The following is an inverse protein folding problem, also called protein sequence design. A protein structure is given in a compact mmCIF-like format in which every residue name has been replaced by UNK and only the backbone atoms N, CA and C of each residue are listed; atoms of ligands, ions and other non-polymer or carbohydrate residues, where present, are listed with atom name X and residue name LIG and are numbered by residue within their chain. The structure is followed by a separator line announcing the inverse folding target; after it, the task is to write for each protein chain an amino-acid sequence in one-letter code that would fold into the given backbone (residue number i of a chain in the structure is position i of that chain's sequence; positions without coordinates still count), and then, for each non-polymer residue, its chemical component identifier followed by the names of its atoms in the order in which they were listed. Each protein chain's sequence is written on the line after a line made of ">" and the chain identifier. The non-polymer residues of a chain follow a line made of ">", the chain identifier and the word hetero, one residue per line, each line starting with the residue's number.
data_IF_744809352517
#
_entry.id   IF_744809352517
#
_cell.length_a   1.000
_cell.length_b   1.000
_cell.length_c   1.000
_cell.angle_alpha   90.00
_cell.angle_beta   90.00
_cell.angle_gamma   90.00
#
_symmetry.space_group_name_H-M   'P 1'
#
loop_
_entity.id
_entity.type
_entity.pdbx_description
1 polymer ?
#
# COMPACT_ATOMS: atom_id res chain seq x y z
N UNK A 1 13.43 -11.08 15.74
CA UNK A 1 12.07 -11.68 15.84
C UNK A 1 11.39 -12.61 14.59
N UNK A 2 11.33 -13.96 14.60
CA UNK A 2 11.03 -14.40 13.38
C UNK A 2 10.02 -14.35 12.90
N UNK A 3 9.59 -14.16 11.45
CA UNK A 3 8.31 -13.62 10.67
C UNK A 3 7.22 -14.79 11.05
N UNK A 4 6.09 -14.16 11.97
CA UNK A 4 4.85 -14.94 11.73
C UNK A 4 4.92 -16.27 10.79
N UNK A 5 4.59 -17.13 10.45
CA UNK A 5 3.77 -17.91 9.47
C UNK A 5 2.70 -16.89 8.72
N UNK A 6 2.63 -16.92 7.58
CA UNK A 6 1.57 -16.59 6.60
C UNK A 6 0.08 -17.49 7.41
N UNK A 7 0.23 -18.23 7.91
CA UNK A 7 -1.35 -19.03 8.87
C UNK A 7 -1.68 -17.87 9.70
N UNK A 8 -0.54 -17.33 10.71
CA UNK A 8 -1.61 -16.07 11.44
C UNK A 8 -1.53 -15.09 11.09
N UNK A 9 -0.75 -14.39 10.31
CA UNK A 9 -1.53 -13.39 9.13
C UNK A 9 -2.63 -13.42 8.61
N UNK A 10 -3.30 -14.13 8.58
CA UNK A 10 -4.87 -14.72 8.25
C UNK A 10 -6.00 -14.45 9.02
N UNK A 11 -5.19 -14.96 10.45
CA UNK A 11 -6.08 -15.24 11.39
C UNK A 11 -6.60 -13.49 11.81
N UNK A 12 -5.98 -12.55 11.38
CA UNK A 12 -6.03 -10.85 12.05
C UNK A 12 -7.25 -9.96 10.95
N UNK A 13 -8.06 -10.91 10.24
CA UNK A 13 -8.67 -11.04 9.37
C UNK A 13 -9.85 -11.76 8.89
N UNK A 14 -10.51 -13.13 9.11
CA UNK A 14 -11.20 -14.11 9.04
C UNK A 14 -12.08 -13.95 7.75
N UNK A 15 -12.74 -12.39 7.67
CA UNK A 15 -13.62 -11.78 6.44
C UNK A 15 -13.33 -11.92 5.55
N UNK A 16 -11.19 -11.70 5.53
CA UNK A 16 -10.76 -12.08 3.57
C UNK A 16 -10.72 -13.13 3.02
N UNK A 17 -10.96 -14.50 3.78
CA UNK A 17 -10.71 -15.93 3.66
C UNK A 17 -11.90 -16.39 2.40
N UNK A 18 -13.01 -15.71 3.06
CA UNK A 18 -14.90 -16.30 2.72
C UNK A 18 -15.07 -15.53 1.51
N UNK A 19 -14.26 -14.39 0.75
CA UNK A 19 -14.37 -13.55 -0.10
C UNK A 19 -14.07 -14.28 -1.50
N UNK A 20 -15.37 -14.96 -1.83
CA UNK A 20 -15.14 -14.90 -3.66
C UNK A 20 -14.91 -13.46 -4.03
N UNK A 21 -13.91 -13.46 -4.71
CA UNK A 21 -13.17 -11.78 -5.22
C UNK A 21 -13.99 -11.05 -5.82
N UNK A 22 -14.86 -10.15 -5.07
CA UNK A 22 -16.03 -9.74 -5.73
C UNK A 22 -15.86 -8.76 -7.09
N UNK A 23 -16.82 -8.65 -7.65
CA UNK A 23 -16.48 -7.34 -8.82
C UNK A 23 -15.49 -6.66 -8.46
N UNK A 24 -15.04 -5.50 -9.45
CA UNK A 24 -13.92 -4.74 -9.37
C UNK A 24 -14.15 -3.40 -8.67
N UNK A 25 -15.31 -3.11 -8.57
CA UNK A 25 -15.62 -1.69 -7.56
C UNK A 25 -15.68 -2.21 -6.44
N UNK A 26 -16.66 -2.95 -6.13
CA UNK A 26 -16.86 -3.56 -4.53
C UNK A 26 -15.28 -4.18 -3.98
N UNK A 27 -14.69 -4.82 -5.12
CA UNK A 27 -13.30 -4.92 -4.03
C UNK A 27 -12.19 -3.75 -4.21
N UNK A 28 -12.23 -2.55 -4.68
CA UNK A 28 -11.97 -1.47 -4.95
C UNK A 28 -11.89 -0.71 -3.19
N UNK A 29 -13.26 -0.70 -3.16
CA UNK A 29 -14.25 0.33 -2.19
C UNK A 29 -13.94 -0.52 -0.82
N UNK A 30 -13.81 -2.10 -0.72
CA UNK A 30 -13.72 -2.76 0.65
C UNK A 30 -11.50 -2.28 0.89
N UNK A 31 -10.95 -2.98 0.34
CA UNK A 31 -9.39 -2.14 0.13
C UNK A 31 -8.85 -0.87 0.34
N UNK A 32 -10.26 0.09 0.24
CA UNK A 32 -10.03 1.72 0.87
C UNK A 32 -10.07 1.04 2.38
N UNK A 33 -11.18 0.47 2.70
CA UNK A 33 -11.83 0.25 4.11
C UNK A 33 -10.93 -0.47 4.85
N UNK A 34 -10.36 -1.47 4.38
CA UNK A 34 -9.27 -1.84 4.91
C UNK A 34 -8.06 -1.03 5.43
N UNK A 35 -7.52 -0.23 4.13
CA UNK A 35 -6.33 0.59 4.57
C UNK A 35 -6.81 1.75 5.32
N UNK A 36 -8.16 2.45 5.51
CA UNK A 36 -8.57 2.92 6.87
C UNK A 36 -8.58 2.39 7.80
N UNK A 37 -8.67 1.00 7.94
CA UNK A 37 -8.90 0.28 9.15
C UNK A 37 -7.54 0.26 10.14
N UNK A 38 -6.65 -0.42 9.03
CA UNK A 38 -5.05 -0.53 9.42
C UNK A 38 -4.41 0.41 9.88
N UNK A 39 -4.14 1.91 9.30
CA UNK A 39 -4.13 2.60 9.47
C UNK A 39 -4.63 3.28 10.92
N UNK A 40 -6.04 3.60 11.28
CA UNK A 40 -6.33 3.65 12.34
C UNK A 40 -5.96 3.15 13.16
N UNK A 41 -5.93 1.57 13.15
CA UNK A 41 -5.11 0.49 14.24
C UNK A 41 -3.81 0.69 14.53
N UNK A 42 -3.05 1.66 13.89
CA UNK A 42 -1.73 1.83 14.03
C UNK A 42 -1.30 3.77 14.47
N UNK A 43 -2.42 3.97 14.42
CA UNK A 43 -2.51 5.16 15.14
C UNK A 43 -2.09 6.75 14.57
N UNK A 44 -2.66 5.84 12.85
CA UNK A 44 -2.19 6.94 11.60
C UNK A 44 -3.13 7.61 11.66
N UNK A 45 -3.70 9.02 11.30
CA UNK A 45 -4.22 9.78 11.14
C UNK A 45 -5.06 10.03 9.65
N UNK A 46 -6.47 9.31 9.29
CA UNK A 46 -6.34 9.24 7.56
C UNK A 46 -7.48 10.21 7.14
N UNK A 47 -7.61 11.14 6.59
CA UNK A 47 -8.75 11.63 5.87
C UNK A 47 -9.42 11.41 4.36
N UNK A 48 -10.74 11.49 4.35
CA UNK A 48 -11.10 11.22 3.02
C UNK A 48 -11.54 12.47 2.43
N UNK A 49 -11.08 12.75 1.32
CA UNK A 49 -11.22 13.73 0.61
C UNK A 49 -12.69 13.27 0.06
N UNK A 50 -13.69 14.91 -0.03
CA UNK A 50 -15.27 14.88 -0.22
C UNK A 50 -15.28 14.76 -1.72
N UNK A 51 -16.10 13.65 -2.40
CA UNK A 51 -16.23 13.11 -4.01
C UNK A 51 -15.11 12.72 -4.45
N UNK A 52 -15.21 12.55 -5.60
CA UNK A 52 -14.10 11.75 -6.57
C UNK A 52 -13.48 12.33 -7.33
N UNK A 53 -12.75 13.67 -7.22
CA UNK A 53 -12.20 14.81 -7.77
C UNK A 53 -10.96 14.83 -8.16
N UNK A 54 -10.77 14.06 -6.77
CA UNK A 54 -9.28 14.04 -7.00
C UNK A 54 -8.42 12.45 -7.18
N UNK A 55 -7.44 12.91 -7.49
CA UNK A 55 -6.28 11.41 -7.89
C UNK A 55 -5.53 10.85 -6.70
N UNK A 56 -5.90 10.47 -5.20
CA UNK A 56 -5.97 10.37 -4.06
C UNK A 56 -6.80 9.75 -3.41
N UNK A 57 -7.30 8.70 -3.17
CA UNK A 57 -8.50 7.71 -2.07
C UNK A 57 -7.90 8.56 -0.53
N UNK A 58 -6.90 8.80 -0.21
CA UNK A 58 -6.86 9.41 1.39
C UNK A 58 -5.93 10.87 1.47
N UNK A 59 -5.52 11.50 1.98
CA UNK A 59 -4.66 12.04 2.72
C UNK A 59 -4.51 11.36 4.30
N UNK A 60 -2.97 11.25 4.30
CA UNK A 60 -3.21 10.95 5.72
C UNK A 60 -1.76 11.87 6.63
N UNK A 61 -2.22 12.58 7.77
CA UNK A 61 -1.61 13.24 8.59
C UNK A 61 -0.26 12.36 9.34
N UNK A 62 0.90 12.71 8.82
CA UNK A 62 1.87 12.52 9.19
C UNK A 62 2.50 13.74 9.91
N UNK A 63 4.24 13.35 9.14
CA UNK A 63 5.18 14.60 9.10
C UNK A 63 4.73 15.90 8.36
N UNK A 64 4.31 15.18 7.45
CA UNK A 64 3.17 16.43 6.59
C UNK A 64 1.95 15.74 6.22
N UNK A 65 0.97 16.46 5.73
CA UNK A 65 -0.19 16.12 4.82
C UNK A 65 -0.23 14.88 3.62
N UNK A 66 0.02 13.71 3.58
CA UNK A 66 0.38 12.87 2.09
C UNK A 66 -0.60 12.52 1.79
N UNK A 67 -0.51 12.24 0.00
CA UNK A 67 -1.71 12.19 -0.54
C UNK A 67 -1.30 10.91 -0.37
N UNK A 68 -2.20 9.69 -0.41
CA UNK A 68 -2.11 7.98 -0.10
C UNK A 68 -3.40 7.99 -2.15
N UNK A 69 -2.92 7.54 -2.58
CA UNK A 69 -3.89 6.14 -3.66
C UNK A 69 -3.59 4.64 -3.01
N UNK A 70 -4.94 4.17 -2.99
CA UNK A 70 -5.27 2.62 -2.61
C UNK A 70 -5.26 2.03 -3.79
N UNK A 71 -4.53 0.74 -4.10
CA UNK A 71 -4.58 0.17 -5.09
C UNK A 71 -4.61 -1.34 -4.86
N UNK A 72 -5.47 -2.13 -5.63
CA UNK A 72 -5.59 -3.85 -5.38
C UNK A 72 -4.35 -4.40 -6.51
N UNK A 73 -3.96 -5.08 -5.81
CA UNK A 73 -2.81 -6.12 -6.41
C UNK A 73 -3.32 -7.57 -6.53
N UNK A 74 -3.86 -7.61 -7.76
CA UNK A 74 -4.95 -8.69 -8.07
C UNK A 74 -4.19 -10.02 -8.80
N UNK A 75 -3.38 -9.14 -9.96
CA UNK A 75 -3.16 -10.39 -10.77
C UNK A 75 -1.46 -10.88 -10.65
N UNK A 76 -1.60 -12.17 -10.22
CA UNK A 76 -1.39 -13.40 -9.46
C UNK A 76 -0.50 -14.17 -10.60
N UNK A 77 1.06 -14.57 -10.84
CA UNK A 77 1.74 -15.28 -11.55
C UNK A 77 2.87 -15.38 -10.26
N UNK A 78 2.39 -17.07 -9.84
CA UNK A 78 2.85 -17.39 -9.36
C UNK A 78 3.02 -16.51 -8.01
N UNK A 79 4.72 -16.02 -7.05
CA UNK A 79 4.66 -14.89 -6.39
C UNK A 79 4.49 -13.89 -6.50
N UNK A 80 4.33 -13.45 -7.99
CA UNK A 80 4.53 -12.07 -8.69
C UNK A 80 3.00 -11.37 -8.62
N UNK A 81 2.64 -10.26 -8.22
CA UNK A 81 1.18 -9.53 -8.22
C UNK A 81 1.53 -8.03 -8.70
N UNK A 82 0.36 -7.50 -9.82
CA UNK A 82 0.86 -5.89 -10.14
C UNK A 82 -0.48 -5.02 -9.49
N UNK A 83 -0.03 -4.22 -9.42
CA UNK A 83 -0.73 -2.89 -8.85
C UNK A 83 -0.82 -1.83 -10.37
N UNK A 84 -1.84 -1.51 -10.90
CA UNK A 84 -2.28 -0.69 -11.68
C UNK A 84 -1.48 0.90 -11.10
N UNK A 85 -0.75 1.39 -11.68
CA UNK A 85 -0.04 3.05 -11.25
C UNK A 85 -0.54 4.06 -12.08
N UNK A 86 -2.18 4.00 -12.77
CA UNK A 86 -2.49 4.81 -13.01
C UNK A 86 -4.48 5.38 -12.79
N UNK A 87 -4.48 6.27 -12.99
CA UNK A 87 -5.72 6.58 -12.60
C UNK A 87 -6.94 7.21 -13.76
N UNK A 88 -7.95 7.46 -13.82
CA UNK A 88 -9.18 7.90 -15.04
C UNK A 88 -8.33 8.88 -16.00
N UNK A 89 -7.22 9.83 -15.84
CA UNK A 89 -6.42 10.57 -16.24
C UNK A 89 -5.56 10.26 -16.43
N UNK A 90 -4.81 9.36 -16.22
CA UNK A 90 -3.70 8.47 -17.18
C UNK A 90 -2.67 8.34 -15.95
N UNK A 91 -1.53 8.02 -16.07
CA UNK A 91 -0.27 8.10 -15.11
C UNK A 91 0.02 9.46 -13.95
N UNK A 92 0.47 8.34 -12.70
CA UNK A 92 -0.04 9.37 -11.78
C UNK A 92 1.49 10.11 -12.05
N UNK A 93 1.57 11.36 -11.68
CA UNK A 93 2.56 12.26 -11.09
C UNK A 93 3.10 12.49 -9.41
N UNK A 94 3.91 13.13 -9.88
CA UNK A 94 4.41 13.62 -8.19
C UNK A 94 3.69 14.67 -7.45
N UNK A 95 3.27 15.58 -8.69
CA UNK A 95 1.50 16.57 -7.89
C UNK A 95 0.42 15.50 -7.96
N UNK A 96 0.17 14.45 -8.26
CA UNK A 96 -1.30 13.89 -8.09
C UNK A 96 -1.06 12.89 -6.67
N UNK A 97 0.29 12.09 -5.99
CA UNK A 97 0.04 11.57 -4.80
C UNK A 97 1.68 11.26 -4.34
N UNK A 98 1.56 11.65 -3.68
CA UNK A 98 2.68 11.02 -2.29
C UNK A 98 3.29 9.84 -2.46
N UNK A 99 2.34 8.78 -1.88
CA UNK A 99 2.31 7.39 -2.10
C UNK A 99 1.33 6.18 -2.91
N UNK A 100 1.73 5.55 -3.09
CA UNK A 100 0.69 4.15 -3.16
C UNK A 100 0.86 3.29 -2.41
N UNK A 101 -0.50 2.88 -1.85
CA UNK A 101 -0.61 1.86 -0.96
C UNK A 101 -1.46 0.68 -1.74
N UNK A 102 -0.30 -0.31 -1.96
CA UNK A 102 -0.61 -1.78 -2.68
C UNK A 102 -1.07 -2.92 -1.82
N UNK A 103 -2.63 -3.01 -1.98
CA UNK A 103 -3.18 -4.09 -1.07
C UNK A 103 -2.83 -5.59 -2.18
N UNK A 104 -2.23 -6.36 -1.28
CA UNK A 104 -1.81 -8.09 -1.67
C UNK A 104 -2.99 -9.14 -1.38
N UNK A 105 -3.74 -8.94 -1.69
CA UNK A 105 -5.24 -9.69 -1.40
C UNK A 105 -4.72 -11.11 -0.73
N UNK A 106 -3.90 -12.12 -1.63
CA UNK A 106 -3.73 -13.35 -1.14
C UNK A 106 -2.98 -13.40 0.24
N UNK A 107 -1.95 -12.43 0.06
CA UNK A 107 -1.09 -12.72 1.42
C UNK A 107 -1.84 -11.84 2.95
N UNK A 108 -2.37 -11.12 2.49
CA UNK A 108 -2.86 -10.06 3.15
C UNK A 108 -1.60 -8.93 3.80
N UNK A 109 -1.17 -8.47 2.79
CA UNK A 109 0.12 -7.71 2.85
C UNK A 109 -0.26 -6.43 2.13
N UNK A 110 0.48 -5.27 1.96
CA UNK A 110 0.49 -3.81 1.86
C UNK A 110 2.19 -3.88 1.66
N UNK A 111 2.00 -2.65 0.34
CA UNK A 111 3.71 -2.01 0.05
C UNK A 111 3.25 -0.65 0.26
N UNK A 112 4.01 -0.03 0.94
CA UNK A 112 3.80 1.64 1.11
C UNK A 112 4.84 2.57 0.46
N UNK A 113 4.24 2.52 -1.16
CA UNK A 113 5.50 2.70 -1.99
C UNK A 113 5.36 4.40 -2.49
N UNK A 114 6.58 4.96 -2.25
CA UNK A 114 6.49 6.23 -2.61
C UNK A 114 6.83 6.77 -3.95
N UNK A 115 5.78 7.50 -4.08
CA UNK A 115 5.65 8.32 -6.04
C UNK A 115 7.05 8.46 -6.76
N UNK A 116 7.67 8.53 -5.92
CA UNK A 116 9.20 8.90 -6.76
C UNK A 116 9.92 7.81 -7.03
N UNK A 117 9.60 6.81 -6.62
CA UNK A 117 10.09 5.15 -6.23
C UNK A 117 9.31 4.34 -8.02
N UNK A 118 8.24 4.80 -8.44
CA UNK A 118 7.81 4.10 -9.26
C UNK A 118 7.48 5.19 -10.70
N UNK A 119 6.91 6.77 -10.47
CA UNK A 119 6.66 7.28 -11.13
C UNK A 119 7.82 7.45 -12.39
N UNK A 120 7.34 7.57 -13.78
CA UNK A 120 6.05 7.71 -14.38
C UNK A 120 5.57 6.35 -14.64
N UNK A 121 5.66 4.77 -14.20
CA UNK A 121 5.51 3.76 -14.53
C UNK A 121 3.74 3.90 -14.37
N UNK A 122 3.11 3.27 -15.55
CA UNK A 122 1.92 2.63 -15.80
C UNK A 122 1.71 1.29 -14.91
N UNK A 123 2.65 0.81 -14.50
CA UNK A 123 2.39 -0.90 -13.88
C UNK A 123 3.67 -0.76 -12.45
N UNK A 124 3.04 -0.93 -11.32
CA UNK A 124 4.14 -1.63 -10.22
C UNK A 124 4.17 -3.32 -9.74
N UNK A 125 5.19 -3.67 -10.27
CA UNK A 125 5.08 -5.05 -9.69
C UNK A 125 5.79 -5.90 -8.50
N UNK A 126 5.13 -6.48 -7.24
CA UNK A 126 5.70 -6.68 -6.30
C UNK A 126 5.52 -8.40 -6.49
N UNK A 127 6.93 -8.93 -6.00
CA UNK A 127 7.26 -10.20 -5.79
C UNK A 127 7.37 -10.72 -4.45
N UNK A 128 6.41 -10.81 -3.73
CA UNK A 128 5.85 -11.63 -2.73
C UNK A 128 6.28 -12.86 -1.83
N UNK A 129 7.30 -13.61 -2.89
CA UNK A 129 7.85 -15.02 -2.13
C UNK A 129 9.05 -14.59 -1.26
N UNK A 130 9.42 -16.24 -0.57
CA UNK A 130 9.59 -15.94 0.75
C UNK A 130 11.55 -15.59 1.26
N UNK A 131 12.24 -15.36 -0.33
CA UNK A 131 13.56 -15.31 -0.97
C UNK A 131 13.17 -13.88 -2.08
N UNK A 132 12.31 -13.01 -1.55
CA UNK A 132 11.88 -11.85 -2.76
C UNK A 132 13.01 -10.58 -3.01
N UNK A 133 13.53 -10.73 -3.91
CA UNK A 133 14.64 -9.58 -3.92
C UNK A 133 14.15 -8.80 -5.03
N UNK A 134 12.39 -8.17 -5.31
CA UNK A 134 11.98 -7.18 -6.03
C UNK A 134 12.24 -5.78 -5.55
N UNK A 135 12.18 -5.11 -6.63
CA UNK A 135 12.57 -3.48 -5.99
C UNK A 135 11.75 -3.10 -5.10
N UNK A 136 10.48 -3.48 -4.99
CA UNK A 136 9.91 -2.80 -4.24
C UNK A 136 9.59 -3.49 -2.90
N UNK A 137 10.11 -4.62 -2.55
CA UNK A 137 9.96 -5.42 -1.13
C UNK A 137 10.45 -4.53 0.33
N UNK A 138 11.23 -3.35 -0.24
CA UNK A 138 12.20 -2.92 1.12
C UNK A 138 10.52 -1.94 1.41
N UNK A 139 9.56 -1.70 0.23
CA UNK A 139 8.56 -1.17 1.30
C UNK A 139 7.11 -2.03 1.78
N UNK A 140 7.30 -3.13 2.39
CA UNK A 140 6.35 -3.98 2.79
C UNK A 140 6.17 -3.94 3.61
N UNK A 141 5.05 -3.87 4.47
CA UNK A 141 4.43 -3.37 5.27
C UNK A 141 5.11 -2.20 6.37
N UNK A 142 5.78 -1.43 5.12
CA UNK A 142 6.74 0.12 6.15
C UNK A 142 5.49 1.27 5.92
N UNK A 143 4.25 1.06 7.11
CA UNK A 143 3.23 2.33 7.74
C UNK A 143 4.32 3.01 7.81
N UNK A 144 5.42 3.31 8.56
CA UNK A 144 5.65 4.54 9.10
C UNK A 144 6.23 5.57 8.35
N UNK A 145 6.44 5.13 7.09
CA UNK A 145 6.64 6.27 5.90
C UNK A 145 5.64 6.89 5.93
N UNK A 146 4.49 6.93 6.31
CA UNK A 146 3.24 7.83 6.60
C UNK A 146 3.04 8.82 7.67
N UNK A 147 3.57 8.03 8.82
CA UNK A 147 3.40 9.09 10.17
C UNK A 147 4.88 9.35 10.58
N UNK A 148 6.34 8.87 9.82
CA UNK A 148 7.44 9.75 10.57
C UNK A 148 8.14 10.30 9.97
N UNK A 149 8.68 11.69 10.62
CA UNK A 149 9.57 12.55 9.78
C UNK A 149 10.21 11.92 8.53
N UNK A 150 10.74 11.78 7.76
CA UNK A 150 12.27 11.61 6.76
C UNK A 150 12.96 11.71 7.82
N UNK A 151 13.83 10.91 7.92
CA UNK A 151 15.27 10.79 8.74
C UNK A 151 15.95 11.40 7.21
N UNK A 152 17.10 12.02 6.95
CA UNK A 152 18.00 12.50 6.34
C UNK A 152 18.29 10.94 5.53
N UNK A 153 17.52 11.04 4.25
CA UNK A 153 18.00 9.78 4.06
C UNK A 153 18.96 9.77 2.50
N UNK A 154 19.94 9.02 2.80
CA UNK A 154 20.79 8.77 1.86
C UNK A 154 20.10 8.13 0.37
N UNK A 155 20.11 7.85 -0.54
CA UNK A 155 20.05 7.40 -1.58
C UNK A 155 19.74 5.72 -0.92
N UNK A 156 18.88 5.32 -0.24
CA UNK A 156 18.69 3.82 -0.12
C UNK A 156 18.69 3.18 1.68
N UNK A 157 18.47 4.29 2.05
CA UNK A 157 18.55 4.35 3.48
C UNK A 157 16.72 3.86 4.29
N UNK A 158 16.16 2.66 4.21
CA UNK A 158 15.22 2.80 4.82
C UNK A 158 15.43 2.48 6.34
N UNK A 159 14.58 3.46 7.42
CA UNK A 159 14.48 3.00 8.45
C UNK A 159 14.77 1.49 8.46
N UNK A 160 15.29 1.11 9.15
CA UNK A 160 15.83 -0.41 10.30
C UNK A 160 14.83 -0.16 11.25
N UNK A 161 13.26 -0.50 11.08
CA UNK A 161 12.20 -0.94 12.08
C UNK A 161 12.04 0.55 12.38
N UNK A 162 10.82 1.37 12.25
CA UNK A 162 10.18 1.85 13.28
C UNK A 162 9.21 1.19 13.90
N UNK A 163 8.99 0.88 15.13
CA UNK A 163 8.15 0.52 16.28
C UNK A 163 6.80 1.46 15.84
N UNK A 164 5.97 0.96 15.39
CA UNK A 164 4.40 1.52 15.58
C UNK A 164 4.18 0.68 16.19
#
# INVERSE_FOLDING_TARGET
>A
MPEKPNSERRREFPWLQELDVPPRKPLGEAIEAAFLAKATMLGIPVLKPWGDSRPYDFAVEGWRLWKVQVKCATSHRGTRCDARAAGSGGLYTLDDIDFLAAYVVRENLWYIVPADAFVPRATVHFNYGPKSQGMFEIYRETWCLLACAPRARGKGDIPKRCRL
#
